data_IF_750186169418
#
_entry.id   IF_750186169418
#
_cell.length_a   1.000
_cell.length_b   1.000
_cell.length_c   1.000
_cell.angle_alpha   90.00
_cell.angle_beta   90.00
_cell.angle_gamma   90.00
#
_symmetry.space_group_name_H-M   'P 1'
#
loop_
_entity.id
_entity.type
_entity.pdbx_description
1 polymer ?
#
# COMPACT_ATOMS: atom_id res chain seq x y z
N UNK A 1 -36.03 -35.70 66.76
CA UNK A 1 -34.97 -35.88 66.54
C UNK A 1 -34.72 -36.05 65.15
N UNK A 2 -33.57 -35.01 65.62
CA UNK A 2 -32.33 -35.06 64.42
C UNK A 2 -32.40 -34.85 62.86
N UNK A 3 -31.88 -34.22 62.34
CA UNK A 3 -31.01 -34.22 60.65
C UNK A 3 -30.95 -33.60 60.25
N UNK A 4 -30.00 -32.81 60.68
CA UNK A 4 -29.38 -31.34 59.58
C UNK A 4 -28.85 -32.24 58.15
N UNK A 5 -29.16 -31.64 56.94
CA UNK A 5 -28.13 -31.23 55.96
C UNK A 5 -28.27 -30.58 54.99
N UNK A 6 -27.78 -29.43 54.49
CA UNK A 6 -26.99 -28.82 53.48
C UNK A 6 -27.96 -28.57 52.25
N UNK A 7 -27.64 -26.88 51.78
CA UNK A 7 -27.63 -26.28 50.57
C UNK A 7 -28.37 -26.36 49.02
N UNK A 8 -28.70 -25.40 48.09
CA UNK A 8 -28.00 -24.13 48.07
C UNK A 8 -28.67 -23.20 47.48
N UNK A 9 -28.23 -22.03 47.50
CA UNK A 9 -29.15 -20.36 47.18
C UNK A 9 -29.27 -20.57 45.42
N UNK A 10 -30.89 -20.05 44.93
CA UNK A 10 -30.81 -19.52 43.92
C UNK A 10 -31.60 -17.69 44.78
N UNK A 11 -31.40 -16.72 44.45
CA UNK A 11 -31.47 -15.62 44.94
C UNK A 11 -32.15 -14.84 43.68
N UNK A 12 -33.34 -14.55 43.47
CA UNK A 12 -34.05 -13.85 42.92
C UNK A 12 -33.67 -12.28 42.96
N UNK A 13 -33.08 -11.68 42.27
CA UNK A 13 -32.48 -9.80 42.18
C UNK A 13 -33.71 -8.93 41.78
N UNK A 14 -34.10 -8.35 42.48
CA UNK A 14 -35.17 -7.61 42.03
C UNK A 14 -34.73 -6.36 41.53
N UNK A 15 -35.27 -6.11 40.54
CA UNK A 15 -34.61 -4.25 39.90
C UNK A 15 -34.81 -3.23 41.21
N UNK A 16 -33.88 -3.13 41.54
CA UNK A 16 -33.44 -1.51 42.02
C UNK A 16 -33.18 -0.40 41.37
N UNK A 17 -33.70 0.49 41.06
CA UNK A 17 -33.96 1.65 40.70
C UNK A 17 -32.14 2.66 41.28
N UNK A 18 -31.20 2.70 40.46
CA UNK A 18 -29.99 3.65 41.36
C UNK A 18 -30.85 4.62 41.78
N UNK A 19 -30.44 5.20 43.16
CA UNK A 19 -30.61 6.69 43.57
C UNK A 19 -30.16 7.29 42.95
N UNK A 20 -30.74 8.81 43.61
CA UNK A 20 -30.64 10.02 43.04
C UNK A 20 -29.56 10.61 43.12
N UNK A 21 -28.37 9.74 44.08
CA UNK A 21 -27.06 10.52 44.52
C UNK A 21 -25.97 10.11 43.32
N UNK A 22 -26.32 9.43 42.33
CA UNK A 22 -25.49 9.13 41.14
C UNK A 22 -25.08 10.45 40.44
N UNK A 23 -26.20 10.56 40.07
CA UNK A 23 -25.99 11.63 38.37
C UNK A 23 -25.33 13.36 38.86
N UNK A 24 -25.38 13.62 40.08
CA UNK A 24 -24.45 14.54 40.70
C UNK A 24 -23.07 14.41 40.27
N UNK A 25 -22.68 13.33 40.97
CA UNK A 25 -21.13 12.97 41.30
C UNK A 25 -20.94 12.73 39.64
N UNK A 26 -21.83 12.51 38.16
CA UNK A 26 -20.80 12.56 37.33
C UNK A 26 -21.29 13.91 36.45
N UNK A 27 -21.33 15.12 36.87
CA UNK A 27 -21.79 15.85 36.49
C UNK A 27 -20.08 17.16 36.81
N UNK A 28 -19.33 16.51 37.56
CA UNK A 28 -18.43 16.47 37.86
C UNK A 28 -17.18 15.35 37.75
N UNK A 29 -17.14 15.12 36.37
CA UNK A 29 -16.37 14.05 36.14
C UNK A 29 -14.98 13.75 36.63
N UNK A 30 -14.32 12.61 36.38
CA UNK A 30 -12.85 12.65 36.66
C UNK A 30 -12.09 13.17 35.92
N UNK A 31 -11.21 13.98 36.46
CA UNK A 31 -10.17 14.84 35.60
C UNK A 31 -9.25 14.51 34.97
N UNK A 32 -9.09 14.55 33.72
CA UNK A 32 -8.03 14.35 32.28
C UNK A 32 -6.75 15.04 33.13
N UNK A 33 -5.51 14.16 33.27
CA UNK A 33 -4.53 14.45 32.82
C UNK A 33 -3.85 14.45 31.36
N UNK A 34 -4.69 15.66 31.05
CA UNK A 34 -4.59 15.96 29.51
C UNK A 34 -4.03 17.10 29.34
N UNK A 35 -3.22 17.31 28.04
CA UNK A 35 -2.48 18.38 27.73
C UNK A 35 -3.80 19.34 27.25
N UNK A 36 -3.73 20.92 27.35
CA UNK A 36 -4.73 22.00 26.77
C UNK A 36 -4.96 21.68 25.10
N UNK A 37 -5.37 21.66 24.65
CA UNK A 37 -6.01 21.77 23.13
C UNK A 37 -5.67 23.03 22.81
N UNK A 38 -5.59 23.39 21.41
CA UNK A 38 -5.00 24.57 21.13
C UNK A 38 -6.61 25.50 21.30
N UNK A 39 -6.29 26.58 21.59
CA UNK A 39 -7.72 27.53 21.66
C UNK A 39 -7.78 27.67 23.06
N UNK A 40 -7.44 26.47 23.91
CA UNK A 40 -7.37 26.43 25.28
C UNK A 40 -6.74 26.87 26.28
N UNK A 41 -6.43 27.25 27.45
CA UNK A 41 -5.54 27.03 28.78
C UNK A 41 -5.95 26.40 29.86
N UNK A 42 -5.47 25.25 30.25
CA UNK A 42 -5.99 24.72 31.48
C UNK A 42 -6.19 25.38 32.76
N UNK A 43 -7.08 25.35 33.40
CA UNK A 43 -7.93 26.15 34.68
C UNK A 43 -8.17 25.06 35.49
N UNK A 44 -7.19 24.25 36.33
CA UNK A 44 -7.29 23.12 37.69
C UNK A 44 -8.09 22.06 36.67
N UNK A 45 -9.66 21.51 36.47
CA UNK A 45 -10.08 20.78 36.52
C UNK A 45 -10.88 20.96 35.14
N UNK A 46 -10.84 22.09 34.28
CA UNK A 46 -12.16 22.78 33.16
C UNK A 46 -10.56 23.33 32.22
N UNK A 47 -11.54 23.66 31.05
CA UNK A 47 -10.49 25.01 30.08
C UNK A 47 -10.97 26.21 29.92
N UNK A 48 -10.53 27.36 30.33
CA UNK A 48 -11.08 28.54 30.21
C UNK A 48 -10.07 28.69 28.17
N UNK A 49 -11.12 29.90 27.77
CA UNK A 49 -10.72 29.84 26.13
C UNK A 49 -9.28 30.61 26.48
N UNK A 50 -8.67 30.72 25.46
CA UNK A 50 -7.33 32.03 25.37
C UNK A 50 -7.83 32.57 23.63
N UNK A 51 -8.10 34.11 24.11
CA UNK A 51 -8.40 34.47 23.17
C UNK A 51 -7.55 34.61 21.66
N UNK A 52 -6.33 34.80 21.71
CA UNK A 52 -5.17 34.35 20.87
C UNK A 52 -5.35 33.57 19.84
N UNK A 53 -5.20 32.11 20.53
CA UNK A 53 -4.96 31.02 20.54
C UNK A 53 -6.61 30.76 19.64
N UNK A 54 -7.85 31.03 20.11
CA UNK A 54 -8.57 30.75 19.74
C UNK A 54 -9.46 31.44 18.20
N UNK A 55 -8.54 32.45 18.35
CA UNK A 55 -8.85 33.34 17.26
C UNK A 55 -7.90 32.36 15.97
N UNK A 56 -6.91 31.68 16.13
CA UNK A 56 -6.12 30.77 15.16
C UNK A 56 -7.38 29.61 14.85
N UNK A 57 -8.00 28.86 15.81
CA UNK A 57 -9.25 27.97 15.63
C UNK A 57 -10.27 28.39 14.92
N UNK A 58 -10.47 29.41 15.04
CA UNK A 58 -11.65 30.28 14.06
C UNK A 58 -11.21 30.40 12.82
N UNK A 59 -9.73 30.85 12.33
CA UNK A 59 -9.43 30.91 11.12
C UNK A 59 -8.90 29.50 10.40
N UNK A 60 -8.87 28.67 10.98
CA UNK A 60 -8.98 27.08 10.59
C UNK A 60 -10.12 26.46 10.28
N UNK A 61 -11.19 27.08 10.79
CA UNK A 61 -12.73 26.48 10.46
C UNK A 61 -12.98 27.35 9.65
N UNK A 62 -13.16 28.38 9.35
CA UNK A 62 -13.45 29.97 8.55
C UNK A 62 -12.52 28.97 7.12
N UNK A 63 -11.50 28.54 6.82
CA UNK A 63 -10.75 28.18 6.06
C UNK A 63 -11.16 26.82 5.26
N UNK A 64 -11.51 26.26 6.33
CA UNK A 64 -11.95 24.76 5.68
C UNK A 64 -13.48 25.14 5.19
N UNK A 65 -14.33 26.09 5.56
CA UNK A 65 -15.48 26.26 4.83
C UNK A 65 -15.29 27.21 3.71
N UNK A 66 -14.17 27.50 3.51
CA UNK A 66 -13.76 28.64 2.23
C UNK A 66 -13.32 27.42 1.52
N UNK A 67 -11.80 26.55 1.59
CA UNK A 67 -11.15 25.92 0.58
C UNK A 67 -11.85 24.62 0.59
N UNK A 68 -12.91 23.58 1.56
CA UNK A 68 -12.89 22.36 1.30
C UNK A 68 -11.87 21.63 1.51
N UNK A 69 -10.49 21.76 1.25
CA UNK A 69 -9.61 20.79 1.44
C UNK A 69 -8.55 20.86 2.48
N UNK A 70 -8.56 20.00 3.56
CA UNK A 70 -7.38 20.14 4.39
C UNK A 70 -5.90 20.91 3.70
N UNK A 71 -4.98 20.51 2.41
CA UNK A 71 -4.14 20.71 2.03
C UNK A 71 -4.35 21.72 1.56
N UNK A 72 -5.35 22.50 1.05
CA UNK A 72 -5.53 24.17 0.70
C UNK A 72 -5.49 25.26 1.99
N UNK A 73 -5.92 24.67 3.25
CA UNK A 73 -5.97 24.92 4.71
C UNK A 73 -4.48 25.36 5.12
N UNK A 74 -3.76 23.83 4.87
CA UNK A 74 -2.39 23.51 5.04
C UNK A 74 -1.81 25.03 4.65
N UNK A 75 -1.71 24.89 3.04
CA UNK A 75 -0.87 25.90 2.64
C UNK A 75 -1.15 27.31 2.73
N UNK A 76 -2.53 27.32 2.97
CA UNK A 76 -3.01 29.00 3.60
C UNK A 76 -2.19 29.52 4.85
N UNK A 77 -2.55 28.29 5.79
CA UNK A 77 -1.79 28.54 7.37
C UNK A 77 -0.34 28.79 7.10
N UNK A 78 0.23 27.91 6.27
CA UNK A 78 1.71 28.09 5.87
C UNK A 78 1.62 29.60 5.59
N UNK A 79 1.04 30.09 4.55
CA UNK A 79 1.44 31.71 4.15
C UNK A 79 0.83 32.64 4.66
N UNK A 80 0.04 32.50 5.70
CA UNK A 80 -0.61 33.44 6.83
C UNK A 80 0.94 33.16 8.01
N UNK A 81 1.72 32.08 8.28
CA UNK A 81 3.14 31.90 9.04
C UNK A 81 1.63 31.49 10.44
N UNK A 82 1.12 31.25 10.68
CA UNK A 82 0.35 30.63 11.73
C UNK A 82 0.82 28.97 12.20
N UNK A 83 1.35 28.89 13.59
CA UNK A 83 1.69 27.66 13.93
C UNK A 83 1.78 26.63 14.65
N UNK A 84 1.61 25.58 15.03
CA UNK A 84 0.86 24.51 16.48
C UNK A 84 1.17 25.39 17.69
N UNK A 85 0.59 25.39 18.71
CA UNK A 85 0.60 25.59 20.02
C UNK A 85 2.24 25.47 20.68
N UNK A 86 3.12 26.55 20.71
CA UNK A 86 3.80 26.60 21.23
C UNK A 86 3.94 25.59 23.30
N UNK A 87 4.71 24.43 23.30
CA UNK A 87 4.31 24.16 24.68
C UNK A 87 6.04 24.13 25.68
N UNK A 88 5.78 24.71 26.54
CA UNK A 88 7.07 24.50 27.56
C UNK A 88 7.15 22.77 27.52
N UNK A 89 8.21 22.18 27.33
CA UNK A 89 8.52 20.71 27.50
C UNK A 89 8.95 20.71 29.22
N UNK A 90 8.93 19.39 29.88
CA UNK A 90 9.66 18.98 30.97
C UNK A 90 10.72 19.40 31.25
N UNK A 91 11.43 19.32 29.77
CA UNK A 91 13.03 19.00 30.56
C UNK A 91 13.39 19.98 29.02
N UNK A 92 13.15 21.45 29.06
CA UNK A 92 13.57 22.14 28.32
C UNK A 92 13.55 22.00 26.65
N UNK A 93 12.95 20.51 26.18
CA UNK A 93 12.58 20.86 24.74
C UNK A 93 11.36 21.42 24.46
N UNK A 94 11.00 22.30 24.14
CA UNK A 94 9.64 22.83 23.60
C UNK A 94 9.21 21.86 22.76
N UNK A 95 7.88 22.08 22.76
CA UNK A 95 7.00 21.12 21.75
C UNK A 95 6.15 22.10 21.29
N UNK A 96 6.05 22.45 19.93
CA UNK A 96 5.26 23.16 19.13
C UNK A 96 5.97 24.33 18.39
N UNK A 97 5.52 25.45 17.70
CA UNK A 97 6.32 26.02 16.79
C UNK A 97 5.86 25.49 15.22
N UNK A 98 5.50 24.45 15.27
CA UNK A 98 5.38 23.34 13.79
C UNK A 98 4.32 23.82 12.46
N UNK A 99 4.66 23.47 11.40
CA UNK A 99 3.95 23.75 10.67
C UNK A 99 2.42 22.77 10.77
N UNK A 100 1.59 23.13 10.45
CA UNK A 100 0.48 22.01 10.23
C UNK A 100 0.60 20.93 9.50
N UNK A 101 0.15 19.85 9.88
CA UNK A 101 -0.26 18.65 9.00
C UNK A 101 -1.37 18.11 9.07
N UNK A 102 -1.73 17.47 8.13
CA UNK A 102 -2.79 17.30 7.87
C UNK A 102 -3.31 16.45 9.16
N UNK A 103 -3.43 15.38 9.72
CA UNK A 103 -3.20 14.48 10.99
C UNK A 103 -3.84 15.34 11.89
N UNK A 104 -3.15 16.92 12.40
CA UNK A 104 -3.19 17.61 13.03
C UNK A 104 -4.46 18.32 12.37
N UNK A 105 -4.87 18.96 11.51
CA UNK A 105 -6.01 19.71 10.90
C UNK A 105 -7.03 18.75 11.05
N UNK A 106 -7.22 17.76 10.82
CA UNK A 106 -7.87 16.53 10.71
C UNK A 106 -8.89 16.10 11.99
N UNK A 107 -7.66 15.96 12.82
CA UNK A 107 -8.34 15.86 14.56
C UNK A 107 -8.50 17.41 14.96
N UNK A 108 -8.28 18.54 14.97
CA UNK A 108 -8.77 19.39 15.09
C UNK A 108 -10.29 20.01 14.67
N UNK A 109 -10.60 19.92 13.75
CA UNK A 109 -11.52 20.07 12.64
C UNK A 109 -12.65 18.78 13.33
N UNK A 110 -12.65 17.83 13.46
CA UNK A 110 -13.21 16.84 14.23
C UNK A 110 -13.39 16.63 15.66
N UNK A 111 -12.56 17.37 16.41
CA UNK A 111 -12.55 17.36 17.94
C UNK A 111 -13.70 17.83 18.54
N UNK A 112 -14.69 17.46 19.08
CA UNK A 112 -15.52 18.10 19.49
C UNK A 112 -15.55 19.60 21.12
N UNK A 113 -14.29 19.37 21.18
CA UNK A 113 -13.88 20.31 22.56
C UNK A 113 -14.60 21.82 22.01
N UNK A 114 -14.32 22.25 20.86
CA UNK A 114 -14.49 23.38 20.37
C UNK A 114 -15.87 23.56 20.06
N UNK A 115 -16.61 22.97 20.47
CA UNK A 115 -18.28 23.25 21.01
C UNK A 115 -18.44 23.15 22.05
N UNK A 116 -17.93 23.00 22.85
CA UNK A 116 -18.06 23.29 24.53
C UNK A 116 -17.94 21.45 24.98
N UNK A 117 -17.91 20.60 24.25
CA UNK A 117 -18.13 18.82 24.86
C UNK A 117 -17.07 18.31 24.79
N UNK A 118 -16.86 17.15 25.85
CA UNK A 118 -15.87 16.38 25.51
C UNK A 118 -16.14 14.86 25.63
N UNK A 119 -14.90 14.60 24.57
CA UNK A 119 -15.49 13.18 24.08
C UNK A 119 -14.60 12.16 25.01
N UNK A 120 -15.00 10.87 25.52
CA UNK A 120 -14.67 10.11 26.39
C UNK A 120 -15.03 8.50 25.96
N UNK A 121 -14.23 7.61 25.28
CA UNK A 121 -14.33 6.57 24.71
C UNK A 121 -15.61 6.87 23.33
N UNK A 122 -16.30 6.44 23.23
CA UNK A 122 -17.43 6.59 22.34
C UNK A 122 -18.54 6.99 22.65
N UNK A 123 -18.72 7.72 24.00
CA UNK A 123 -19.61 8.94 24.29
C UNK A 123 -19.20 10.10 24.63
N UNK A 124 -19.58 11.63 24.04
CA UNK A 124 -19.93 12.83 24.21
C UNK A 124 -20.69 13.62 25.35
N UNK A 125 -20.15 14.16 26.27
CA UNK A 125 -20.73 14.52 27.87
C UNK A 125 -20.73 16.47 26.88
N UNK A 126 -21.62 16.86 27.70
CA UNK A 126 -20.97 18.40 27.83
C UNK A 126 -20.12 18.96 28.27
N UNK A 127 -19.47 19.45 28.35
CA UNK A 127 -18.64 20.13 28.65
C UNK A 127 -18.39 21.48 29.83
N UNK A 128 -17.50 21.68 30.54
CA UNK A 128 -17.52 23.22 31.83
C UNK A 128 -16.96 23.98 31.57
N UNK A 129 -16.62 24.54 30.02
CA UNK A 129 -15.73 25.31 29.39
C UNK A 129 -16.77 26.19 27.92
N UNK A 130 -16.36 26.77 27.81
CA UNK A 130 -16.92 27.87 26.54
C UNK A 130 -16.71 27.13 25.47
N UNK A 131 -17.14 27.45 24.31
CA UNK A 131 -17.41 26.93 22.80
C UNK A 131 -16.27 28.06 22.28
N UNK A 132 -15.68 27.42 21.73
CA UNK A 132 -14.96 28.41 20.28
C UNK A 132 -15.42 28.52 18.98
N UNK A 133 -16.13 27.77 18.88
CA UNK A 133 -16.86 27.25 17.46
C UNK A 133 -18.45 27.25 17.74
N UNK A 134 -18.97 28.21 16.97
CA UNK A 134 -20.60 28.15 17.09
C UNK A 134 -20.95 26.62 16.41
N UNK A 135 -22.48 25.79 16.91
CA UNK A 135 -22.30 24.30 16.01
C UNK A 135 -22.68 25.07 14.97
N UNK A 136 -23.19 25.61 14.43
CA UNK A 136 -23.50 25.94 13.07
C UNK A 136 -22.61 25.60 12.07
N UNK A 137 -21.43 26.70 12.28
CA UNK A 137 -20.17 26.66 11.95
C UNK A 137 -19.63 24.67 12.02
N UNK A 138 -19.38 23.95 13.00
CA UNK A 138 -19.38 22.89 13.04
C UNK A 138 -20.31 22.07 12.58
N UNK A 139 -21.24 22.21 12.50
CA UNK A 139 -22.01 21.56 11.77
C UNK A 139 -21.26 21.53 10.33
N UNK A 140 -21.90 22.69 9.62
CA UNK A 140 -21.56 22.66 8.15
C UNK A 140 -19.82 22.10 8.15
N UNK A 141 -18.88 22.10 8.53
CA UNK A 141 -17.30 21.73 8.50
C UNK A 141 -17.91 19.93 9.16
N UNK A 142 -18.62 19.21 9.67
CA UNK A 142 -18.80 18.21 9.31
C UNK A 142 -19.73 17.89 8.67
N UNK A 143 -20.72 18.08 8.02
CA UNK A 143 -21.08 18.16 6.61
C UNK A 143 -20.48 17.85 5.54
N UNK A 144 -19.52 19.08 5.32
CA UNK A 144 -18.30 19.09 4.39
C UNK A 144 -17.46 17.79 4.45
N UNK A 145 -16.83 17.68 5.53
CA UNK A 145 -15.93 16.40 5.91
C UNK A 145 -16.55 14.67 5.31
N UNK A 146 -18.14 14.81 5.62
CA UNK A 146 -18.66 13.46 5.56
C UNK A 146 -18.99 13.23 4.01
N UNK A 147 -18.97 14.78 3.45
CA UNK A 147 -19.39 14.97 1.78
C UNK A 147 -18.06 14.52 1.38
N UNK A 148 -16.88 15.42 1.59
CA UNK A 148 -15.48 15.46 0.58
C UNK A 148 -15.31 12.99 0.95
N UNK A 149 -15.59 13.01 1.92
CA UNK A 149 -15.16 11.49 2.67
C UNK A 149 -16.17 10.61 1.74
N UNK A 150 -17.03 11.20 0.77
CA UNK A 150 -18.55 10.50 -0.37
C UNK A 150 -17.86 10.76 -1.40
N UNK A 151 -16.91 12.14 -1.46
CA UNK A 151 -16.61 12.53 -2.81
C UNK A 151 -15.35 11.89 -3.71
N UNK A 152 -14.40 11.31 -2.50
CA UNK A 152 -13.38 10.67 -2.96
C UNK A 152 -13.62 9.14 -3.21
N UNK A 153 -14.77 8.53 -2.60
CA UNK A 153 -15.14 7.19 -3.66
C UNK A 153 -15.88 7.12 -4.85
N UNK A 154 -15.73 8.38 -5.27
CA UNK A 154 -16.87 8.62 -6.57
C UNK A 154 -16.12 9.83 -8.00
N UNK A 155 -15.08 9.38 -8.12
CA UNK A 155 -14.80 10.04 -9.74
C UNK A 155 -13.06 9.23 -10.05
N UNK A 156 -13.13 7.75 -9.87
CA UNK A 156 -11.83 6.87 -10.70
C UNK A 156 -12.76 7.78 -12.30
N UNK A 157 -11.20 8.75 -12.29
CA UNK A 157 -10.69 8.71 -13.99
C UNK A 157 -11.09 7.76 -14.62
N UNK A 158 -11.78 7.09 -15.64
CA UNK A 158 -12.04 6.39 -16.86
C UNK A 158 -10.77 6.12 -17.58
N UNK A 159 -9.83 5.73 -17.07
CA UNK A 159 -8.33 5.34 -17.21
C UNK A 159 -7.82 4.58 -15.91
N UNK A 160 -7.76 3.47 -15.78
CA UNK A 160 -7.32 3.32 -14.36
C UNK A 160 -5.67 3.21 -14.35
N UNK A 161 -4.83 4.22 -14.05
CA UNK A 161 -3.71 4.25 -14.03
C UNK A 161 -2.60 3.45 -13.03
N UNK A 162 -3.65 2.53 -12.10
CA UNK A 162 -2.87 1.36 -11.38
C UNK A 162 -4.06 0.34 -10.55
N UNK A 163 -4.67 -0.53 -11.34
CA UNK A 163 -6.24 -1.28 -10.92
C UNK A 163 -6.08 -1.67 -9.27
N UNK A 164 -5.19 -1.78 -8.61
CA UNK A 164 -4.23 -2.44 -7.64
C UNK A 164 -4.53 -1.44 -6.58
N UNK A 165 -5.04 -0.06 -7.18
CA UNK A 165 -4.51 1.22 -5.74
C UNK A 165 -5.07 0.99 -4.80
N UNK A 166 -4.74 0.98 -3.52
CA UNK A 166 -5.31 0.58 -1.83
C UNK A 166 -5.94 -0.74 -1.92
N UNK A 167 -5.37 -1.67 -2.82
CA UNK A 167 -5.87 -3.23 -2.31
C UNK A 167 -5.36 -4.14 -1.70
N UNK A 168 -3.72 -4.15 -2.08
CA UNK A 168 -2.90 -5.06 -1.93
C UNK A 168 -2.19 -4.50 -0.59
N UNK A 169 -2.20 -4.97 0.67
CA UNK A 169 -1.17 -4.99 1.57
C UNK A 169 -0.13 -6.13 1.60
N UNK A 170 1.01 -5.38 2.56
CA UNK A 170 2.31 -5.92 2.80
C UNK A 170 2.13 -6.88 4.10
N UNK A 171 2.86 -8.27 4.18
CA UNK A 171 2.77 -8.84 5.63
C UNK A 171 2.94 -7.96 7.19
N UNK A 172 3.27 -6.21 6.90
CA UNK A 172 3.13 -5.77 7.87
C UNK A 172 2.09 -4.56 7.99
N UNK A 173 1.09 -5.27 6.97
CA UNK A 173 -0.31 -4.46 6.84
C UNK A 173 -0.67 -3.04 6.47
N UNK A 174 0.79 -2.64 6.13
CA UNK A 174 1.27 -1.56 5.32
C UNK A 174 0.46 -1.52 4.07
N UNK A 175 -0.28 -0.78 3.32
CA UNK A 175 -0.91 -0.51 1.87
C UNK A 175 0.47 -0.51 0.87
N UNK A 176 0.35 -0.76 -0.49
CA UNK A 176 0.90 -0.41 -0.94
C UNK A 176 0.48 0.59 -1.99
N UNK A 177 0.81 1.59 -2.29
CA UNK A 177 0.58 2.80 -3.23
C UNK A 177 1.17 2.80 -4.36
N UNK A 178 0.41 3.42 -5.42
CA UNK A 178 1.16 3.42 -6.85
C UNK A 178 1.91 4.22 -6.78
N UNK A 179 3.43 4.65 -7.36
CA UNK A 179 3.64 5.65 -7.19
C UNK A 179 4.55 5.53 -8.85
N UNK A 180 5.15 6.48 -9.69
CA UNK A 180 6.24 6.51 -10.89
C UNK A 180 7.51 7.57 -10.67
N UNK A 181 8.13 6.61 -11.91
CA UNK A 181 9.21 7.61 -12.14
C UNK A 181 9.49 7.65 -13.44
N UNK A 182 10.17 8.59 -13.77
CA UNK A 182 10.19 9.03 -15.51
C UNK A 182 12.07 9.13 -15.65
N UNK A 183 12.50 8.47 -16.34
CA UNK A 183 13.36 8.46 -17.14
C UNK A 183 13.70 8.35 -18.42
N UNK A 184 14.68 9.27 -18.61
CA UNK A 184 15.00 9.15 -20.58
C UNK A 184 14.08 9.26 -21.27
N UNK A 185 12.59 9.83 -20.53
CA UNK A 185 11.42 10.09 -21.20
C UNK A 185 10.13 8.45 -21.09
N UNK A 186 11.04 7.58 -20.75
CA UNK A 186 10.05 6.06 -20.24
C UNK A 186 9.37 6.37 -18.70
N UNK A 187 8.31 6.37 -18.60
CA UNK A 187 7.78 6.28 -17.36
C UNK A 187 7.43 4.77 -16.61
N UNK A 188 8.44 4.53 -15.67
CA UNK A 188 7.97 3.43 -15.05
C UNK A 188 7.02 3.48 -13.56
N UNK A 189 6.13 2.33 -13.58
CA UNK A 189 5.28 2.12 -12.36
C UNK A 189 5.53 1.56 -11.44
N UNK A 190 5.46 1.38 -10.24
CA UNK A 190 5.64 1.17 -9.02
C UNK A 190 4.28 0.81 -7.87
N UNK A 191 4.56 0.16 -7.43
CA UNK A 191 3.53 -0.47 -6.11
C UNK A 191 4.63 -0.53 -5.12
N UNK A 192 4.46 0.56 -4.41
CA UNK A 192 5.65 0.41 -3.12
C UNK A 192 4.71 0.58 -1.46
N UNK A 193 5.42 0.37 -0.56
CA UNK A 193 4.61 -0.23 0.35
C UNK A 193 4.88 1.70 1.52
N UNK A 194 3.62 2.12 1.60
CA UNK A 194 3.05 3.57 1.80
C UNK A 194 4.35 4.42 3.16
N UNK A 195 4.77 3.24 3.91
CA UNK A 195 6.09 3.38 4.63
C UNK A 195 7.08 4.29 3.64
N UNK A 196 7.45 4.02 3.07
CA UNK A 196 8.80 4.30 2.18
C UNK A 196 8.23 5.38 1.28
N UNK A 197 7.12 5.91 1.02
CA UNK A 197 6.54 7.21 0.53
C UNK A 197 7.13 8.80 1.04
N UNK A 198 7.31 8.58 2.95
CA UNK A 198 7.32 9.53 3.73
C UNK A 198 9.00 10.26 3.39
N UNK A 199 9.16 11.59 3.47
CA UNK A 199 9.97 12.11 3.08
C UNK A 199 11.54 12.51 4.48
N UNK A 200 11.25 11.39 5.44
CA UNK A 200 12.01 11.30 6.41
C UNK A 200 12.74 9.94 6.48
N UNK A 201 13.89 9.34 6.38
CA UNK A 201 14.70 9.22 7.48
C UNK A 201 14.46 7.78 7.90
N UNK A 202 14.49 6.52 7.02
CA UNK A 202 15.25 5.54 7.11
C UNK A 202 14.88 4.57 5.87
N UNK A 203 15.78 3.66 5.26
CA UNK A 203 15.15 2.50 4.47
C UNK A 203 15.14 1.82 5.12
N UNK A 204 14.09 1.15 5.57
CA UNK A 204 13.38 0.54 5.94
C UNK A 204 13.20 -0.71 5.38
N UNK A 205 14.37 -1.35 4.86
CA UNK A 205 15.07 -2.65 3.91
C UNK A 205 13.79 -3.62 3.72
N UNK A 206 12.77 -3.90 4.62
CA UNK A 206 11.63 -4.81 4.58
C UNK A 206 10.54 -3.89 3.59
N UNK A 207 10.26 -2.93 3.12
CA UNK A 207 9.05 -1.91 2.61
C UNK A 207 9.22 -2.69 0.83
N UNK A 208 8.05 -2.59 0.53
CA UNK A 208 7.91 -3.03 -1.03
C UNK A 208 8.58 -1.93 -1.99
N UNK A 209 9.00 -2.23 -2.38
CA UNK A 209 8.91 -1.54 -4.39
C UNK A 209 8.94 -2.56 -5.51
N UNK A 210 7.79 -2.82 -5.60
CA UNK A 210 7.29 -4.23 -7.20
C UNK A 210 7.09 -2.81 -8.32
N UNK A 211 7.32 -3.64 -9.78
CA UNK A 211 6.70 -3.14 -10.65
C UNK A 211 5.24 -3.32 -10.61
N UNK A 212 4.85 -2.34 -11.49
CA UNK A 212 3.22 -2.16 -11.12
C UNK A 212 2.83 -3.29 -12.10
N UNK A 213 3.85 -3.14 -13.30
CA UNK A 213 3.23 -3.91 -14.29
C UNK A 213 3.33 -5.52 -14.42
N UNK A 214 4.12 -5.95 -13.51
CA UNK A 214 4.66 -7.06 -13.09
C UNK A 214 3.30 -7.58 -12.01
N UNK A 215 3.27 -7.10 -10.94
CA UNK A 215 2.13 -7.59 -10.08
C UNK A 215 0.89 -7.66 -10.77
N UNK A 216 0.53 -6.76 -11.59
CA UNK A 216 -0.75 -6.37 -12.35
C UNK A 216 -1.15 -7.69 -12.77
N UNK A 217 0.64 -8.45 -13.95
CA UNK A 217 -0.01 -9.07 -14.81
C UNK A 217 -0.10 -10.77 -13.89
N UNK A 218 0.28 -10.62 -13.05
CA UNK A 218 1.01 -11.68 -11.80
C UNK A 218 -0.44 -12.07 -11.27
N UNK A 219 -1.16 -10.88 -10.68
CA UNK A 219 -2.49 -11.14 -10.33
C UNK A 219 -3.65 -11.65 -11.15
N UNK A 220 -3.48 -10.95 -12.79
CA UNK A 220 -4.55 -11.26 -13.77
C UNK A 220 -4.39 -12.93 -14.00
N UNK A 221 -2.91 -13.34 -13.97
CA UNK A 221 -2.79 -14.82 -14.47
C UNK A 221 -3.21 -15.76 -13.31
N UNK A 222 -2.89 -15.23 -11.97
CA UNK A 222 -3.62 -16.11 -11.11
C UNK A 222 -4.82 -16.26 -11.00
N UNK A 223 -5.90 -15.47 -11.40
CA UNK A 223 -6.74 -14.87 -11.64
C UNK A 223 -7.61 -15.73 -12.63
N UNK A 224 -7.31 -15.51 -13.76
CA UNK A 224 -7.07 -16.44 -15.09
C UNK A 224 -6.82 -17.88 -14.99
N UNK A 225 -5.91 -18.76 -14.12
CA UNK A 225 -5.68 -19.68 -14.50
C UNK A 225 -6.92 -20.29 -13.67
N UNK A 226 -7.23 -19.75 -12.12
CA UNK A 226 -7.98 -20.80 -10.96
C UNK A 226 -9.52 -20.53 -11.90
N UNK A 227 -9.82 -19.07 -13.01
CA UNK A 227 -11.24 -19.57 -13.36
C UNK A 227 -10.87 -20.69 -14.82
N UNK A 228 -10.04 -21.15 -14.93
CA UNK A 228 -9.87 -22.32 -15.87
C UNK A 228 -9.41 -23.88 -15.74
N UNK A 229 -9.35 -24.26 -14.11
CA UNK A 229 -9.48 -25.21 -13.54
C UNK A 229 -10.95 -25.86 -13.45
N UNK A 230 -11.08 -26.76 -14.30
CA UNK A 230 -12.14 -27.33 -14.68
C UNK A 230 -13.09 -27.76 -12.75
N UNK A 231 -12.37 -27.76 -11.42
CA UNK A 231 -12.38 -28.16 -10.29
C UNK A 231 -13.14 -26.56 -10.07
N UNK A 232 -12.92 -25.69 -10.55
CA UNK A 232 -13.65 -23.98 -9.69
C UNK A 232 -15.07 -24.01 -10.13
N UNK A 233 -15.60 -24.57 -11.33
CA UNK A 233 -17.20 -23.96 -11.40
C UNK A 233 -18.10 -24.95 -10.10
N UNK A 234 -17.64 -26.18 -10.20
CA UNK A 234 -17.94 -27.44 -9.19
C UNK A 234 -18.23 -26.84 -8.06
N UNK A 235 -16.82 -26.19 -7.81
CA UNK A 235 -16.32 -26.09 -6.08
C UNK A 235 -17.13 -24.53 -5.73
N UNK A 236 -17.36 -23.69 -6.27
CA UNK A 236 -17.75 -22.51 -6.41
C UNK A 236 -19.12 -22.28 -6.18
N UNK A 237 -19.85 -23.55 -6.34
CA UNK A 237 -21.53 -23.31 -6.31
C UNK A 237 -21.79 -24.54 -5.30
N UNK A 238 -22.71 -23.99 -4.31
CA UNK A 238 -23.30 -25.50 -3.64
C UNK A 238 -23.97 -26.22 -4.84
N UNK A 239 -23.97 -28.02 -4.49
CA UNK A 239 -24.98 -28.41 -5.12
C UNK A 239 -25.36 -28.37 -6.68
N UNK A 240 -24.22 -27.78 -7.68
CA UNK A 240 -24.69 -26.86 -9.16
C UNK A 240 -25.16 -28.36 -9.77
N UNK A 241 -26.67 -27.83 -10.88
CA UNK A 241 -27.06 -28.82 -11.67
C UNK A 241 -25.78 -28.34 -13.31
N UNK A 242 -25.56 -29.19 -13.86
CA UNK A 242 -24.70 -30.12 -15.01
C UNK A 242 -24.99 -28.25 -16.26
N UNK A 243 -25.76 -27.64 -16.37
CA UNK A 243 -25.81 -26.89 -17.64
C UNK A 243 -26.02 -25.37 -16.36
N UNK A 244 -25.89 -25.23 -15.38
CA UNK A 244 -25.40 -24.23 -14.46
C UNK A 244 -23.86 -24.69 -14.13
N UNK A 245 -22.77 -25.72 -14.58
CA UNK A 245 -21.35 -25.74 -14.00
C UNK A 245 -20.90 -25.33 -15.60
N UNK A 246 -21.90 -25.49 -17.01
CA UNK A 246 -21.35 -25.31 -18.11
C UNK A 246 -21.15 -23.71 -18.44
N UNK A 247 -22.27 -23.41 -18.25
CA UNK A 247 -22.60 -21.81 -18.22
C UNK A 247 -21.87 -20.94 -17.40
N UNK A 248 -21.33 -21.35 -15.78
CA UNK A 248 -20.24 -20.64 -15.35
C UNK A 248 -18.75 -21.05 -15.52
N UNK A 249 -18.41 -22.37 -16.54
CA UNK A 249 -17.12 -22.67 -17.25
C UNK A 249 -16.75 -21.68 -18.44
N UNK A 250 -17.89 -21.52 -19.09
CA UNK A 250 -18.31 -20.66 -19.94
C UNK A 250 -17.91 -19.00 -19.66
N UNK A 251 -18.95 -18.45 -18.62
CA UNK A 251 -18.47 -17.46 -18.42
C UNK A 251 -16.87 -17.18 -17.91
N UNK A 252 -16.21 -17.76 -17.27
CA UNK A 252 -15.15 -17.86 -16.37
C UNK A 252 -14.15 -18.09 -17.33
N UNK A 253 -14.42 -18.67 -18.51
CA UNK A 253 -13.49 -18.71 -19.76
C UNK A 253 -12.96 -17.33 -20.27
N UNK A 254 -14.78 -16.56 -20.64
CA UNK A 254 -14.13 -15.27 -20.77
C UNK A 254 -13.46 -14.47 -19.93
N UNK A 255 -13.78 -14.16 -18.71
CA UNK A 255 -13.18 -13.37 -17.78
C UNK A 255 -11.58 -13.60 -17.78
N UNK A 256 -11.21 -15.39 -17.97
CA UNK A 256 -9.70 -14.94 -17.96
C UNK A 256 -9.22 -14.30 -19.53
N UNK A 257 -9.98 -14.79 -19.97
CA UNK A 257 -9.50 -13.92 -22.31
C UNK A 257 -9.24 -12.71 -22.02
N UNK A 258 -10.49 -11.81 -20.98
CA UNK A 258 -10.46 -10.64 -20.47
C UNK A 258 -9.19 -10.39 -19.59
N UNK A 259 -8.68 -11.39 -18.73
CA UNK A 259 -7.73 -10.79 -17.88
C UNK A 259 -6.23 -11.19 -18.40
N UNK A 260 -5.92 -11.82 -19.57
CA UNK A 260 -5.10 -12.18 -20.30
C UNK A 260 -5.11 -10.77 -21.31
N UNK A 261 -5.78 -10.21 -22.08
CA UNK A 261 -6.10 -9.05 -23.18
C UNK A 261 -5.72 -7.86 -22.63
N UNK A 262 -6.90 -6.72 -23.50
CA UNK A 262 -6.80 -5.46 -23.22
C UNK A 262 -7.03 -5.00 -22.25
N UNK A 263 -7.89 -5.70 -22.00
CA UNK A 263 -8.83 -5.56 -20.29
C UNK A 263 -9.08 -5.84 -19.45
N UNK A 264 -7.48 -6.36 -19.28
CA UNK A 264 -6.53 -6.59 -17.79
C UNK A 264 -6.71 -5.72 -16.91
N UNK A 265 -6.76 -4.65 -17.04
CA UNK A 265 -6.80 -3.16 -15.78
C UNK A 265 -7.58 -3.47 -15.78
N UNK A 266 -8.54 -2.78 -15.88
CA UNK A 266 -10.14 -2.72 -15.89
C UNK A 266 -11.05 -3.86 -15.40
N UNK A 267 -10.70 -4.92 -15.15
CA UNK A 267 -11.08 -6.17 -14.82
C UNK A 267 -10.24 -6.73 -13.55
N UNK A 268 -9.06 -6.32 -13.38
CA UNK A 268 -8.54 -6.20 -12.13
C UNK A 268 -8.87 -5.35 -11.26
N UNK A 269 -9.50 -4.25 -11.41
CA UNK A 269 -10.15 -3.19 -10.94
C UNK A 269 -11.14 -2.96 -10.37
N UNK A 270 -11.88 -4.30 -10.89
CA UNK A 270 -13.31 -4.47 -10.43
C UNK A 270 -13.41 -6.20 -9.66
N UNK A 271 -12.67 -7.00 -9.80
CA UNK A 271 -12.19 -8.38 -9.77
C UNK A 271 -11.68 -8.69 -8.61
N UNK A 272 -10.64 -7.41 -7.64
CA UNK A 272 -10.27 -7.75 -7.13
C UNK A 272 -10.57 -6.89 -5.70
N UNK A 273 -10.74 -7.53 -4.63
CA UNK A 273 -11.40 -6.46 -3.26
C UNK A 273 -10.46 -6.13 -2.21
N UNK A 274 -9.55 -6.69 -2.94
CA UNK A 274 -8.46 -7.05 -1.62
C UNK A 274 -7.04 -8.10 -2.05
N UNK A 275 -6.06 -8.05 -0.73
CA UNK A 275 -5.46 -8.88 -1.01
C UNK A 275 -4.04 -8.51 -0.28
N UNK A 276 -3.42 -9.64 0.24
CA UNK A 276 -1.97 -9.30 0.75
C UNK A 276 -0.50 -9.85 -0.15
N UNK A 277 0.49 -9.00 -0.15
CA UNK A 277 1.65 -9.85 -0.68
C UNK A 277 2.76 -9.87 0.57
N UNK A 278 3.88 -11.59 0.20
CA UNK A 278 4.55 -11.48 0.97
C UNK A 278 5.82 -12.37 0.19
N UNK A 279 6.97 -12.42 0.57
CA UNK A 279 7.68 -13.20 0.19
C UNK A 279 7.81 -14.27 -0.65
N UNK A 280 6.85 -14.92 -0.52
CA UNK A 280 6.42 -16.48 -0.70
C UNK A 280 5.17 -16.73 -1.73
N UNK A 281 4.37 -15.62 -1.66
CA UNK A 281 2.68 -15.82 -2.22
C UNK A 281 1.86 -13.97 -2.60
N UNK A 282 1.54 -14.39 -3.22
CA UNK A 282 0.21 -12.65 -3.06
C UNK A 282 -0.99 -13.57 -2.65
N UNK A 283 -1.68 -13.45 -2.17
CA UNK A 283 -2.98 -13.85 -1.69
C UNK A 283 -4.36 -12.72 -2.65
N UNK A 284 -4.67 -13.01 -2.59
CA UNK A 284 -6.20 -12.53 -3.76
C UNK A 284 -7.07 -12.63 -3.66
N UNK A 285 -8.02 -11.62 -2.88
CA UNK A 285 -9.31 -11.47 -2.22
C UNK A 285 -10.22 -11.16 -3.54
N UNK A 286 -11.39 -11.81 -4.24
CA UNK A 286 -12.18 -11.86 -5.17
C UNK A 286 -13.55 -11.09 -4.66
N UNK A 287 -14.22 -9.87 -5.78
CA UNK A 287 -15.38 -9.22 -5.19
C UNK A 287 -16.03 -10.29 -5.53
N UNK A 288 -17.21 -10.69 -4.78
CA UNK A 288 -17.97 -11.69 -4.32
C UNK A 288 -19.21 -11.20 -5.53
N UNK A 289 -19.80 -10.09 -5.24
CA UNK A 289 -20.86 -9.57 -5.77
C UNK A 289 -20.59 -9.39 -7.74
N UNK A 290 -19.36 -8.84 -7.73
CA UNK A 290 -18.75 -8.57 -9.40
C UNK A 290 -18.47 -9.59 -9.89
N UNK A 291 -17.68 -10.64 -8.87
CA UNK A 291 -17.43 -11.90 -9.47
C UNK A 291 -18.80 -12.69 -10.11
N UNK A 292 -19.80 -12.80 -9.20
CA UNK A 292 -21.26 -13.56 -9.03
C UNK A 292 -21.58 -12.70 -10.71
N UNK A 293 -21.92 -11.14 -10.97
CA UNK A 293 -22.47 -10.41 -12.24
C UNK A 293 -21.26 -11.35 -13.41
N UNK A 294 -20.17 -11.50 -13.37
CA UNK A 294 -19.15 -11.65 -14.69
C UNK A 294 -19.39 -13.11 -14.62
N UNK A 295 -19.85 -14.34 -14.00
CA UNK A 295 -20.37 -15.45 -14.01
C UNK A 295 -21.59 -15.67 -14.54
N UNK A 296 -22.64 -15.07 -14.38
CA UNK A 296 -24.48 -15.10 -14.24
C UNK A 296 -24.57 -15.75 -13.43
N UNK A 297 -24.30 -15.96 -11.91
CA UNK A 297 -24.60 -16.74 -11.12
C UNK A 297 -25.40 -15.83 -9.73
N UNK A 298 -26.15 -16.08 -9.22
CA UNK A 298 -26.31 -15.45 -7.50
C UNK A 298 -25.24 -15.55 -6.75
N UNK A 299 -25.04 -14.13 -6.25
CA UNK A 299 -24.10 -14.00 -5.21
C UNK A 299 -24.30 -15.02 -3.61
N UNK A 300 -25.59 -15.24 -3.71
CA UNK A 300 -26.40 -15.86 -2.44
C UNK A 300 -25.42 -17.87 -2.65
N UNK A 301 -25.41 -18.25 -3.50
CA UNK A 301 -25.26 -19.35 -3.86
C UNK A 301 -23.25 -19.67 -4.17
N UNK A 302 -22.39 -18.55 -3.88
CA UNK A 302 -21.14 -18.45 -4.03
C UNK A 302 -20.56 -19.09 -2.84
N UNK A 303 -19.99 -20.22 -2.30
CA UNK A 303 -19.38 -20.19 -1.20
C UNK A 303 -18.42 -19.34 -1.34
N UNK A 304 -17.68 -18.82 -0.09
CA UNK A 304 -16.71 -17.64 0.46
C UNK A 304 -15.20 -18.66 0.40
N UNK A 305 -15.24 -19.54 0.71
CA UNK A 305 -14.21 -20.41 0.60
C UNK A 305 -13.23 -20.36 -0.51
N UNK A 306 -14.11 -20.06 -1.86
CA UNK A 306 -13.51 -20.01 -3.07
C UNK A 306 -13.48 -18.74 -3.65
N UNK A 307 -13.35 -17.40 -2.42
CA UNK A 307 -13.05 -16.55 -2.98
C UNK A 307 -11.60 -15.72 -3.17
N UNK A 308 -10.62 -16.79 -1.91
CA UNK A 308 -9.07 -16.22 -2.04
C UNK A 308 -8.85 -16.96 -2.77
N UNK A 309 -7.67 -16.81 -3.78
CA UNK A 309 -6.27 -17.02 -4.59
C UNK A 309 -5.15 -16.97 -4.15
N UNK A 310 -4.51 -18.18 -3.35
CA UNK A 310 -2.73 -18.30 -3.68
C UNK A 310 -2.39 -18.26 -4.16
N UNK A 311 -1.61 -17.28 -4.83
CA UNK A 311 -0.56 -17.61 -6.07
C UNK A 311 0.50 -17.72 -5.19
N UNK A 312 1.71 -18.71 -5.57
CA UNK A 312 2.56 -18.73 -5.24
C UNK A 312 4.12 -17.89 -5.59
N UNK A 313 4.64 -17.40 -5.53
CA UNK A 313 6.18 -16.43 -6.00
C UNK A 313 6.96 -16.13 -5.81
N UNK A 314 8.32 -16.40 -6.24
CA UNK A 314 9.03 -16.33 -5.96
C UNK A 314 9.78 -14.88 -6.33
N UNK A 315 10.21 -13.97 -5.06
CA UNK A 315 11.01 -13.21 -4.87
C UNK A 315 12.31 -13.09 -5.02
N UNK A 316 12.64 -12.51 -5.76
CA UNK A 316 14.54 -12.09 -6.49
C UNK A 316 14.10 -10.71 -6.58
N UNK A 317 15.48 -10.51 -5.23
CA UNK A 317 15.39 -8.65 -4.94
C UNK A 317 16.52 -8.43 -5.67
N UNK A 318 16.66 -7.37 -6.78
CA UNK A 318 17.76 -6.81 -7.61
C UNK A 318 18.34 -5.17 -6.75
N UNK A 319 18.76 -5.26 -5.71
CA UNK A 319 19.37 -3.77 -5.08
C UNK A 319 17.94 -3.90 -4.18
N UNK A 320 17.90 -2.47 -4.51
CA UNK A 320 16.73 -1.64 -3.59
C UNK A 320 15.32 -2.14 -4.97
N UNK A 321 15.47 -2.88 -5.83
CA UNK A 321 13.99 -3.18 -6.36
C UNK A 321 13.66 -4.32 -6.50
N UNK A 322 12.73 -5.01 -6.13
CA UNK A 322 12.05 -6.35 -6.00
C UNK A 322 11.62 -6.78 -7.20
N UNK A 323 11.85 -7.69 -7.91
CA UNK A 323 10.93 -8.33 -9.08
C UNK A 323 10.56 -9.50 -8.27
N UNK A 324 9.15 -9.79 -8.74
CA UNK A 324 7.81 -11.01 -8.46
C UNK A 324 8.09 -11.81 -9.58
N UNK A 325 8.85 -13.31 -9.71
CA UNK A 325 8.71 -13.89 -10.37
C UNK A 325 7.34 -15.04 -9.87
N UNK A 326 6.61 -15.48 -10.73
CA UNK A 326 5.29 -16.04 -10.32
C UNK A 326 6.08 -17.45 -10.40
N UNK A 327 5.38 -18.66 -9.73
CA UNK A 327 5.55 -20.29 -10.12
C UNK A 327 6.11 -20.12 -11.46
N UNK A 328 5.69 -21.41 -12.00
CA UNK A 328 6.03 -21.79 -13.57
C UNK A 328 5.71 -20.32 -14.62
N UNK A 329 5.93 -19.72 -14.18
CA UNK A 329 6.19 -18.41 -15.21
C UNK A 329 7.38 -18.37 -15.94
N UNK A 330 7.89 -18.46 -17.88
CA UNK A 330 8.63 -18.74 -18.03
C UNK A 330 9.69 -17.92 -17.39
N UNK A 331 11.24 -18.38 -17.40
CA UNK A 331 12.21 -17.52 -16.81
C UNK A 331 12.23 -15.96 -17.55
N UNK A 332 12.16 -15.24 -16.70
CA UNK A 332 11.93 -13.45 -17.23
C UNK A 332 13.66 -13.06 -18.24
N UNK A 333 13.74 -13.60 -19.02
CA UNK A 333 14.97 -13.50 -20.09
C UNK A 333 15.32 -11.70 -20.20
N UNK A 334 16.93 -11.49 -19.72
CA UNK A 334 17.16 -10.58 -19.25
C UNK A 334 17.75 -10.24 -20.60
N UNK A 335 17.22 -9.53 -21.74
CA UNK A 335 17.27 -8.89 -23.17
C UNK A 335 18.57 -8.47 -23.60
N UNK A 336 18.63 -7.36 -22.51
CA UNK A 336 20.08 -6.34 -22.35
C UNK A 336 20.90 -7.23 -22.35
N UNK A 337 21.16 -8.45 -21.09
CA UNK A 337 22.41 -9.18 -20.62
C UNK A 337 22.84 -10.06 -22.02
N UNK A 338 21.50 -10.86 -22.85
CA UNK A 338 21.92 -11.37 -23.86
C UNK A 338 22.48 -10.38 -24.94
N UNK A 339 21.89 -9.19 -25.29
CA UNK A 339 22.14 -8.64 -26.33
C UNK A 339 23.74 -8.13 -26.13
N UNK A 340 24.15 -7.92 -25.26
CA UNK A 340 25.65 -7.03 -24.68
C UNK A 340 26.56 -8.71 -24.93
N UNK A 341 25.67 -10.00 -24.55
CA UNK A 341 26.78 -11.20 -24.38
C UNK A 341 26.94 -11.39 -25.99
N UNK A 342 25.78 -11.49 -26.91
CA UNK A 342 25.73 -11.26 -28.45
C UNK A 342 27.10 -10.07 -29.30
N UNK A 343 26.50 -9.34 -28.52
CA UNK A 343 27.62 -7.76 -29.23
C UNK A 343 29.18 -8.28 -28.34
N UNK A 344 29.25 -8.68 -27.09
CA UNK A 344 31.05 -9.48 -27.11
C UNK A 344 31.31 -10.17 -28.08
N UNK A 345 30.31 -11.15 -27.89
CA UNK A 345 31.01 -12.31 -29.16
C UNK A 345 31.55 -11.90 -30.14
N UNK A 346 30.36 -10.81 -31.06
CA UNK A 346 30.89 -10.36 -32.47
C UNK A 346 32.44 -9.89 -32.27
N UNK A 347 31.57 -8.67 -31.19
CA UNK A 347 33.67 -7.87 -31.05
C UNK A 347 35.20 -8.66 -30.64
N UNK A 348 34.49 -9.64 -30.21
CA UNK A 348 36.00 -10.73 -30.05
C UNK A 348 36.16 -11.23 -31.37
N UNK A 349 35.34 -11.94 -32.31
CA UNK A 349 35.86 -12.58 -33.76
C UNK A 349 36.38 -11.28 -34.45
N UNK A 350 35.79 -10.21 -34.50
CA UNK A 350 36.45 -8.85 -35.08
C UNK A 350 37.66 -9.10 -34.57
N UNK A 351 38.16 -8.58 -33.68
CA UNK A 351 39.34 -8.43 -32.36
C UNK A 351 40.29 -9.83 -33.45
N UNK A 352 39.89 -10.80 -33.06
CA UNK A 352 40.74 -12.03 -34.10
C UNK A 352 41.14 -12.51 -35.28
N UNK A 353 40.16 -11.36 -36.04
CA UNK A 353 40.39 -11.02 -37.69
C UNK A 353 41.26 -9.79 -37.65
N UNK A 354 41.47 -8.60 -36.78
CA UNK A 354 42.85 -8.09 -36.52
C UNK A 354 42.12 -6.46 -36.35
N UNK A 355 40.94 -6.59 -35.80
CA UNK A 355 40.25 -5.09 -35.97
C UNK A 355 40.65 -4.52 -34.50
N UNK A 356 41.16 -3.25 -34.20
CA UNK A 356 41.67 -2.45 -32.94
C UNK A 356 40.23 -2.42 -31.87
N UNK A 357 40.65 -2.36 -31.13
CA UNK A 357 39.37 -1.90 -29.98
C UNK A 357 39.49 -0.42 -30.45
N UNK A 358 39.86 0.46 -31.05
CA UNK A 358 39.55 1.71 -31.48
C UNK A 358 38.89 1.63 -32.54
N UNK A 359 38.74 0.80 -33.52
CA UNK A 359 37.70 0.78 -34.55
C UNK A 359 36.66 0.34 -34.22
N UNK A 360 36.64 -0.33 -33.63
CA UNK A 360 35.01 -1.01 -33.12
C UNK A 360 34.43 0.06 -31.83
N UNK A 361 35.34 0.86 -31.08
CA UNK A 361 34.81 2.07 -30.65
C UNK A 361 34.24 3.16 -31.18
N UNK A 362 34.86 3.54 -32.34
CA UNK A 362 34.78 4.27 -33.37
C UNK A 362 33.35 4.21 -34.17
N UNK A 363 33.18 2.63 -34.84
CA UNK A 363 32.16 2.56 -35.44
C UNK A 363 30.71 2.57 -34.48
N UNK A 364 30.89 1.73 -33.47
CA UNK A 364 29.60 1.30 -32.19
C UNK A 364 29.41 2.99 -31.61
N UNK A 365 30.49 4.16 -31.68
CA UNK A 365 30.13 5.14 -30.95
C UNK A 365 30.04 5.14 -29.28
N UNK A 366 31.10 4.01 -28.72
CA UNK A 366 31.09 3.76 -27.72
C UNK A 366 32.78 4.36 -26.94
N UNK A 367 33.59 3.99 -25.95
CA UNK A 367 34.55 4.34 -25.10
C UNK A 367 35.17 3.52 -25.84
N UNK A 368 36.39 3.18 -25.85
CA UNK A 368 37.37 2.08 -25.76
C UNK A 368 37.44 1.80 -23.89
N UNK A 369 37.23 2.25 -23.42
CA UNK A 369 36.90 1.72 -21.91
C UNK A 369 35.76 0.86 -22.16
N UNK A 370 34.47 1.40 -22.81
CA UNK A 370 33.37 0.40 -23.03
C UNK A 370 33.29 -0.55 -23.48
N UNK A 371 34.13 -0.57 -24.99
CA UNK A 371 34.29 -2.13 -25.59
C UNK A 371 34.92 -2.65 -24.65
N UNK A 372 36.02 -2.62 -24.24
CA UNK A 372 36.89 -3.82 -22.99
C UNK A 372 36.08 -4.15 -22.44
N UNK A 373 35.53 -3.42 -21.49
CA UNK A 373 34.16 -3.89 -20.99
C UNK A 373 33.20 -4.70 -21.29
N UNK A 374 32.31 -4.59 -22.44
CA UNK A 374 31.82 -5.44 -23.04
C UNK A 374 32.25 -6.82 -23.42
N UNK A 375 33.43 -6.96 -24.22
CA UNK A 375 34.49 -7.92 -24.17
C UNK A 375 34.35 -8.76 -23.34
N UNK A 376 34.67 -8.67 -21.90
CA UNK A 376 34.54 -9.96 -21.12
C UNK A 376 33.81 -10.03 -20.99
N UNK A 377 32.35 -10.36 -21.31
CA UNK A 377 30.86 -11.11 -21.50
C UNK A 377 31.26 -11.93 -22.79
N UNK A 378 32.04 -11.66 -23.54
CA UNK A 378 33.13 -13.12 -24.57
C UNK A 378 33.29 -14.51 -23.96
N UNK A 379 33.73 -13.64 -22.75
CA UNK A 379 34.61 -15.00 -22.19
C UNK A 379 33.42 -15.21 -20.69
N UNK A 380 32.46 -14.92 -20.96
CA UNK A 380 31.54 -16.08 -19.56
C UNK A 380 31.65 -17.32 -19.90
N UNK A 381 31.33 -18.57 -18.79
CA UNK A 381 31.35 -19.60 -18.59
C UNK A 381 30.44 -19.87 -19.55
N UNK A 382 30.53 -21.18 -20.25
CA UNK A 382 28.88 -21.31 -21.30
C UNK A 382 27.88 -22.13 -20.14
N UNK A 383 28.06 -22.30 -19.28
CA UNK A 383 26.65 -22.36 -18.49
C UNK A 383 26.19 -21.28 -18.07
N UNK A 384 26.40 -20.36 -17.82
CA UNK A 384 26.44 -18.66 -17.54
C UNK A 384 25.65 -18.22 -18.77
N UNK A 385 26.41 -18.43 -20.18
CA UNK A 385 25.93 -18.09 -21.28
C UNK A 385 24.36 -18.85 -20.96
N UNK A 386 24.11 -20.04 -21.15
CA UNK A 386 22.92 -21.13 -20.80
C UNK A 386 22.00 -20.35 -20.01
N UNK A 387 22.46 -20.47 -18.88
CA UNK A 387 21.48 -19.96 -17.56
C UNK A 387 20.65 -18.38 -18.11
N UNK A 388 21.75 -17.27 -18.86
CA UNK A 388 20.80 -16.23 -19.36
C UNK A 388 20.02 -16.51 -20.44
N UNK A 389 20.45 -17.76 -21.00
CA UNK A 389 19.58 -17.41 -22.57
C UNK A 389 18.33 -18.71 -22.03
N UNK A 390 18.32 -19.12 -21.08
CA UNK A 390 17.34 -19.71 -20.13
C UNK A 390 16.90 -18.94 -19.14
N UNK A 391 16.92 -17.50 -19.37
CA UNK A 391 16.42 -17.07 -17.68
C UNK A 391 16.33 -17.22 -16.34
N UNK A 392 17.47 -18.61 -16.44
CA UNK A 392 17.61 -18.74 -15.04
C UNK A 392 19.18 -18.77 -13.72
N UNK A 393 19.55 -17.47 -14.71
CA UNK A 393 20.29 -16.57 -14.18
C UNK A 393 20.46 -16.06 -12.42
N UNK A 394 21.38 -15.97 -11.55
CA UNK A 394 20.79 -15.06 -10.98
C UNK A 394 20.82 -13.45 -10.95
N UNK A 395 20.04 -12.93 -10.71
CA UNK A 395 19.19 -11.64 -10.65
C UNK A 395 20.51 -10.21 -10.65
N UNK A 396 21.09 -10.82 -10.08
CA UNK A 396 22.50 -9.89 -9.52
C UNK A 396 23.33 -10.15 -10.87
N UNK A 397 23.40 -10.81 -11.26
CA UNK A 397 24.27 -11.32 -12.45
C UNK A 397 23.92 -10.42 -13.73
N UNK A 398 24.03 -9.14 -13.95
CA UNK A 398 23.70 -8.26 -15.01
C UNK A 398 24.65 -7.85 -15.59
N UNK A 399 24.76 -7.23 -16.71
CA UNK A 399 25.69 -6.60 -17.17
C UNK A 399 26.47 -6.09 -16.99
N UNK A 400 26.15 -5.06 -15.96
CA UNK A 400 27.35 -3.86 -15.10
C UNK A 400 27.96 -4.68 -14.13
N UNK A 401 27.43 -5.80 -13.44
CA UNK A 401 27.81 -6.56 -12.54
C UNK A 401 29.20 -7.62 -12.93
N UNK A 402 28.62 -7.92 -14.13
CA UNK A 402 29.88 -8.19 -14.63
C UNK A 402 31.30 -7.72 -15.25
N UNK A 403 30.61 -6.90 -15.85
CA UNK A 403 31.97 -6.00 -16.47
C UNK A 403 32.66 -5.47 -15.19
N UNK A 404 31.86 -5.25 -14.17
CA UNK A 404 32.92 -4.38 -12.76
C UNK A 404 33.09 -5.46 -11.93
N UNK A 405 32.94 -6.90 -11.72
CA UNK A 405 33.44 -7.96 -11.55
C UNK A 405 35.07 -7.94 -11.21
N UNK A 406 35.57 -8.57 -10.61
CA UNK A 406 37.42 -8.42 -10.58
C UNK A 406 37.21 -9.46 -11.25
N UNK A 407 38.46 -9.52 -11.80
CA UNK A 407 39.18 -10.05 -13.01
C UNK A 407 39.40 -12.05 -12.59
N UNK A 408 38.46 -12.78 -13.53
CA UNK A 408 38.09 -14.25 -13.17
C UNK A 408 38.49 -14.99 -14.07
N UNK A 409 40.03 -15.58 -14.28
CA UNK A 409 40.46 -16.16 -15.07
C UNK A 409 39.55 -17.69 -15.75
N UNK A 410 39.46 -18.34 -14.73
CA UNK A 410 38.26 -19.47 -14.71
C UNK A 410 37.07 -19.18 -14.56
N UNK A 411 36.55 -20.02 -15.90
CA UNK A 411 35.29 -20.53 -15.69
C UNK A 411 34.55 -21.24 -14.29
N UNK A 412 35.13 -21.78 -13.70
CA UNK A 412 35.34 -22.38 -12.11
C UNK A 412 34.66 -21.20 -11.52
N UNK A 413 35.72 -20.43 -11.34
CA UNK A 413 35.71 -19.03 -10.45
C UNK A 413 34.21 -18.32 -11.07
N UNK A 414 33.90 -18.05 -11.97
CA UNK A 414 33.15 -17.17 -13.09
C UNK A 414 32.11 -17.89 -11.76
N UNK A 415 31.56 -19.47 -11.89
CA UNK A 415 30.45 -20.34 -11.24
C UNK A 415 30.28 -19.63 -9.92
N UNK A 416 31.69 -20.18 -9.67
CA UNK A 416 31.63 -20.05 -7.61
C UNK A 416 31.47 -18.26 -7.50
N UNK A 417 31.80 -17.17 -8.23
CA UNK A 417 31.23 -16.04 -8.17
C UNK A 417 29.76 -16.15 -8.74
N UNK A 418 29.14 -16.25 -9.73
CA UNK A 418 27.67 -16.15 -9.62
C UNK A 418 26.69 -17.78 -8.61
N UNK A 419 27.39 -18.43 -7.64
CA UNK A 419 26.21 -18.46 -7.28
C UNK A 419 26.27 -18.42 -6.17
N UNK A 420 27.38 -17.02 -5.20
CA UNK A 420 27.19 -16.58 -4.34
C UNK A 420 26.63 -14.90 -4.78
N UNK A 421 25.88 -14.94 -5.56
CA UNK A 421 25.15 -13.70 -6.08
C UNK A 421 23.72 -14.20 -5.73
#
# INVERSE_FOLDING_TARGET
>A
MDGCARRSARSECGAQQPRASDADAHLRGPAGRGVAPLGYDAKGRTFIVNAAEAATVRTIFKLYLEHGSIRSVQAELDRMGLRTKHRPGLQGTAVGGARYGRGHLQHLLTNPVYIGRIRHKETTYDGAHDAIIGTDVWEAVQERLIHQSAKDRGRIAVSAPSPLLAKIVDETGDRLTPTHANKKGRRYRYYVSHRLIAPRGALDASGWRVSAERLERASAEAIASRMEETAFAIKLLDSPAAVEIERVRRSAAKLAEGLRGERRNALLAQVIAGGSISPDAIAIELASNVLASLLEIDVARIDPSHLSIIAHIQIRRRGVETRIVIGDAPPDIDRNLITKIGEALRWFEEVKAGASIQDIAGRERVTRQRVGQVLRLAFLAPGLVDDALAGMQPLELTTDRIVKAPHMELWKGQRAWAANL
#
